data_IF_072847990213
#
_entry.id   IF_072847990213
#
_cell.length_a   1.000
_cell.length_b   1.000
_cell.length_c   1.000
_cell.angle_alpha   90.00
_cell.angle_beta   90.00
_cell.angle_gamma   90.00
#
_symmetry.space_group_name_H-M   'P 1'
#
loop_
_entity.id
_entity.type
_entity.pdbx_description
1 polymer ?
#
# COMPACT_ATOMS: atom_id res chain seq x y z
N UNK A 1 37.38 9.10 24.95
CA UNK A 1 36.66 10.03 23.80
C UNK A 1 37.37 8.86 22.38
N UNK A 2 36.82 8.42 21.98
CA UNK A 2 35.27 8.81 21.52
C UNK A 2 33.72 7.40 21.63
N UNK A 3 32.75 7.66 21.57
CA UNK A 3 31.64 6.59 21.72
C UNK A 3 31.62 6.74 20.32
N UNK A 4 31.24 5.03 19.83
CA UNK A 4 31.04 4.20 18.91
C UNK A 4 29.29 4.42 18.86
N UNK A 5 28.60 5.48 18.75
CA UNK A 5 27.17 5.37 18.78
C UNK A 5 26.79 4.17 17.44
N UNK A 6 26.04 3.34 18.26
CA UNK A 6 25.16 1.87 17.60
C UNK A 6 24.17 3.08 17.17
N UNK A 7 24.02 3.16 16.04
CA UNK A 7 22.95 3.88 15.32
C UNK A 7 21.86 2.42 15.44
N UNK A 8 20.59 2.76 16.46
CA UNK A 8 19.63 1.20 16.58
C UNK A 8 18.45 1.64 15.55
N UNK A 9 18.95 0.45 14.28
CA UNK A 9 17.69 0.60 13.54
C UNK A 9 16.74 0.78 14.08
N UNK A 10 15.26 1.48 14.32
CA UNK A 10 13.88 1.45 14.20
C UNK A 10 13.03 1.09 13.89
N UNK A 11 13.41 -0.86 14.09
CA UNK A 11 13.06 -1.55 13.74
C UNK A 11 11.59 -1.60 14.58
N UNK A 12 10.20 -1.13 14.14
CA UNK A 12 8.83 -1.07 14.45
C UNK A 12 8.86 -2.22 14.39
N UNK A 13 8.25 -3.40 15.14
CA UNK A 13 8.69 -4.81 15.56
C UNK A 13 6.58 -4.84 14.47
N UNK A 14 6.91 -5.28 13.50
CA UNK A 14 5.53 -5.10 12.87
C UNK A 14 4.75 -6.57 13.43
N UNK A 15 3.98 -6.94 14.17
CA UNK A 15 3.79 -8.45 14.35
C UNK A 15 2.90 -9.38 13.38
N UNK A 16 2.72 -10.29 13.51
CA UNK A 16 2.50 -10.95 12.31
C UNK A 16 0.85 -10.81 12.02
N UNK A 17 0.15 -10.13 12.64
CA UNK A 17 -1.52 -9.60 12.51
C UNK A 17 -1.40 -8.69 11.80
N UNK A 18 -0.47 -7.41 12.12
CA UNK A 18 -0.56 -6.49 11.24
C UNK A 18 0.21 -6.14 9.77
N UNK A 19 1.30 -7.59 9.94
CA UNK A 19 1.72 -7.68 8.30
C UNK A 19 0.32 -8.39 7.59
N UNK A 20 -0.62 -9.39 7.80
CA UNK A 20 -1.84 -9.66 7.02
C UNK A 20 -2.28 -8.67 6.76
N UNK A 21 -2.66 -7.61 7.92
CA UNK A 21 -3.13 -6.42 6.94
C UNK A 21 -2.77 -6.02 5.71
N UNK A 22 -1.33 -5.72 5.83
CA UNK A 22 -0.64 -4.98 4.41
C UNK A 22 -1.02 -5.99 3.58
N UNK A 23 -0.41 -7.21 3.88
CA UNK A 23 -1.00 -8.08 2.13
C UNK A 23 -2.46 -7.65 1.45
N UNK A 24 -3.61 -7.55 2.90
CA UNK A 24 -5.12 -7.20 2.17
C UNK A 24 -5.00 -5.75 1.33
N UNK A 25 -4.21 -5.29 2.23
CA UNK A 25 -4.41 -3.62 1.66
C UNK A 25 -3.86 -3.42 0.43
N UNK A 26 -2.78 -4.20 0.45
CA UNK A 26 -1.55 -4.21 -1.55
C UNK A 26 -2.92 -5.13 -2.64
N UNK A 27 -3.34 -6.29 -1.87
CA UNK A 27 -4.15 -7.21 -2.40
C UNK A 27 -5.35 -6.14 -2.92
N UNK A 28 -6.05 -5.54 -2.24
CA UNK A 28 -7.20 -4.71 -2.31
C UNK A 28 -6.72 -3.50 -3.29
N UNK A 29 -5.78 -2.88 -3.21
CA UNK A 29 -5.34 -1.83 -4.16
C UNK A 29 -5.05 -2.73 -5.64
N UNK A 30 -4.55 -3.57 -5.39
CA UNK A 30 -4.18 -4.16 -7.25
C UNK A 30 -5.29 -4.60 -7.65
N UNK A 31 -6.30 -5.25 -6.89
CA UNK A 31 -7.53 -5.30 -7.60
C UNK A 31 -8.27 -5.03 -8.24
N UNK A 32 -8.77 -3.96 -7.00
CA UNK A 32 -8.98 -2.24 -7.58
C UNK A 32 -8.65 -1.70 -9.17
N UNK A 33 -7.08 -1.54 -9.07
CA UNK A 33 -6.65 -1.13 -10.19
C UNK A 33 -6.91 -1.79 -11.20
N UNK A 34 -6.73 -3.45 -11.38
CA UNK A 34 -7.20 -4.49 -12.36
C UNK A 34 -8.41 -4.12 -13.02
N UNK A 35 -9.79 -3.99 -12.20
CA UNK A 35 -10.83 -3.81 -12.19
C UNK A 35 -10.93 -2.54 -13.65
N UNK A 36 -10.12 -1.38 -13.38
CA UNK A 36 -9.87 -0.16 -14.33
C UNK A 36 -8.82 -0.43 -15.39
N UNK A 37 -8.05 -0.86 -15.54
CA UNK A 37 -6.80 -0.69 -16.26
C UNK A 37 -6.30 -2.38 -16.82
N UNK A 38 -7.58 -3.22 -16.34
CA UNK A 38 -6.67 -4.51 -17.10
C UNK A 38 -6.06 -5.29 -15.67
N UNK A 39 -6.22 -7.12 -15.71
CA UNK A 39 -5.23 -7.41 -14.57
C UNK A 39 -4.10 -7.87 -15.49
N UNK A 40 -3.72 -8.08 -16.49
CA UNK A 40 -2.26 -8.13 -16.84
C UNK A 40 -1.18 -6.63 -16.81
N UNK A 41 -1.67 -5.37 -17.18
CA UNK A 41 -1.47 -4.11 -16.88
C UNK A 41 -1.60 -4.11 -15.14
N UNK A 42 -2.31 -4.06 -14.54
CA UNK A 42 -1.82 -3.92 -12.90
C UNK A 42 -1.13 -5.34 -12.26
N UNK A 43 -0.90 -6.28 -12.53
CA UNK A 43 0.54 -6.92 -12.48
C UNK A 43 1.60 -6.61 -12.37
N UNK A 44 1.68 -6.00 -13.90
CA UNK A 44 2.83 -5.68 -14.36
C UNK A 44 3.86 -4.95 -13.66
N UNK A 45 2.96 -3.78 -13.29
CA UNK A 45 3.05 -2.94 -12.51
C UNK A 45 3.30 -2.94 -11.27
N UNK A 46 2.45 -4.12 -10.46
CA UNK A 46 2.57 -4.77 -9.31
C UNK A 46 4.11 -5.22 -9.35
N UNK A 47 4.02 -5.90 -10.33
CA UNK A 47 5.85 -6.70 -10.25
C UNK A 47 7.10 -5.81 -10.03
N UNK A 48 6.79 -4.26 -10.58
CA UNK A 48 7.93 -3.24 -10.57
C UNK A 48 8.19 -2.96 -8.82
N UNK A 49 7.70 -2.85 -7.71
CA UNK A 49 7.23 -2.97 -6.71
C UNK A 49 8.59 -3.50 -6.14
N UNK A 50 9.82 -2.80 -5.75
CA UNK A 50 10.73 -3.37 -4.69
C UNK A 50 10.14 -4.03 -3.37
N UNK A 51 10.41 -5.19 -3.06
CA UNK A 51 10.09 -5.61 -1.97
C UNK A 51 8.66 -5.94 -1.79
N UNK A 52 7.90 -6.57 -3.01
CA UNK A 52 6.72 -6.94 -3.07
C UNK A 52 6.27 -8.29 -3.99
N UNK A 53 5.64 -9.33 -3.52
CA UNK A 53 5.90 -10.52 -4.73
C UNK A 53 4.81 -10.53 -4.42
N UNK A 54 3.74 -10.69 -5.57
CA UNK A 54 1.94 -10.56 -5.94
C UNK A 54 1.93 -12.10 -7.02
N UNK A 55 1.07 -13.03 -6.70
CA UNK A 55 0.87 -13.78 -8.10
C UNK A 55 -0.73 -13.52 -9.06
N UNK A 56 -0.80 -14.29 -9.85
CA UNK A 56 -1.79 -14.17 -10.67
C UNK A 56 -2.93 -13.97 -10.09
N UNK A 57 -3.10 -14.33 -9.01
CA UNK A 57 -4.42 -14.42 -8.30
C UNK A 57 -4.65 -12.91 -7.49
N UNK A 58 -4.10 -12.06 -7.81
CA UNK A 58 -3.79 -10.91 -6.56
C UNK A 58 -3.39 -11.28 -4.94
N UNK A 59 -2.67 -12.03 -4.76
CA UNK A 59 -2.32 -12.75 -3.24
C UNK A 59 -0.85 -12.37 -3.28
N UNK A 60 -0.56 -11.65 -2.39
CA UNK A 60 0.75 -11.61 -1.90
C UNK A 60 1.47 -12.07 -1.00
N UNK A 61 2.55 -12.87 -1.95
CA UNK A 61 3.30 -14.20 -1.45
C UNK A 61 3.98 -13.69 -0.22
N UNK A 62 4.67 -12.20 -0.08
CA UNK A 62 5.91 -11.47 0.62
C UNK A 62 5.76 -10.60 0.54
N UNK A 63 6.17 -9.91 1.40
CA UNK A 63 6.30 -7.87 1.26
C UNK A 63 7.97 -7.97 2.21
N UNK A 64 8.97 -7.89 1.63
CA UNK A 64 10.51 -7.76 2.40
C UNK A 64 10.73 -6.61 2.89
N UNK A 65 10.36 -5.28 2.37
CA UNK A 65 10.36 -4.37 2.76
C UNK A 65 9.65 -3.64 3.49
N UNK A 66 9.44 -2.51 4.08
CA UNK A 66 8.91 -1.59 4.93
C UNK A 66 7.53 -1.82 4.45
N UNK A 67 6.48 -2.18 4.69
CA UNK A 67 4.82 -2.05 4.18
C UNK A 67 4.62 -0.96 3.39
N UNK A 68 4.98 0.05 4.39
CA UNK A 68 3.99 1.66 4.21
C UNK A 68 4.65 1.95 3.23
N UNK A 69 6.12 1.84 2.52
CA UNK A 69 6.86 1.86 1.14
C UNK A 69 6.31 1.35 0.23
N UNK A 70 5.82 0.19 0.47
CA UNK A 70 5.69 -0.70 -0.69
C UNK A 70 4.20 -0.18 -1.06
N UNK A 71 3.32 -0.08 -0.34
CA UNK A 71 1.93 0.44 -0.65
C UNK A 71 2.29 1.63 -1.27
N UNK A 72 3.28 2.83 -0.79
CA UNK A 72 3.47 3.96 -1.34
C UNK A 72 4.08 3.72 -3.04
N UNK A 73 4.91 2.85 -3.04
CA UNK A 73 5.47 2.69 -4.25
C UNK A 73 4.51 1.86 -5.40
N UNK A 74 3.51 1.06 -4.99
CA UNK A 74 2.81 0.40 -5.85
C UNK A 74 1.55 1.34 -6.15
N UNK A 75 0.96 2.47 -5.31
CA UNK A 75 0.62 3.45 -5.78
C UNK A 75 0.91 4.76 -6.71
N UNK A 76 2.21 4.86 -6.56
CA UNK A 76 3.30 5.13 -7.62
C UNK A 76 3.21 4.80 -9.06
N UNK A 77 3.50 3.68 -9.59
CA UNK A 77 3.10 2.62 -10.22
C UNK A 77 1.63 3.06 -11.38
N UNK A 78 0.74 2.78 -10.25
CA UNK A 78 -0.47 3.24 -11.20
C UNK A 78 -0.67 4.62 -11.38
N UNK A 79 -0.62 5.64 -10.48
CA UNK A 79 -0.70 6.90 -10.52
C UNK A 79 0.12 7.89 -11.86
N UNK A 80 1.21 6.78 -12.36
CA UNK A 80 2.51 7.10 -13.78
C UNK A 80 1.27 7.03 -14.71
N UNK A 81 0.22 6.05 -15.03
CA UNK A 81 -0.67 5.65 -15.73
C UNK A 81 -2.14 6.13 -15.62
N UNK A 82 -2.71 6.93 -14.62
CA UNK A 82 -3.60 7.49 -14.86
C UNK A 82 -3.77 8.54 -13.66
N UNK A 83 -2.65 9.19 -13.08
CA UNK A 83 -2.49 10.13 -12.19
C UNK A 83 -3.54 9.91 -10.92
N UNK A 84 -4.12 10.75 -10.62
CA UNK A 84 -5.23 11.14 -9.49
C UNK A 84 -6.18 10.46 -9.19
N UNK A 85 -6.79 9.61 -10.06
CA UNK A 85 -7.52 8.81 -10.35
C UNK A 85 -6.83 6.96 -9.58
N UNK A 86 -6.08 7.05 -9.86
CA UNK A 86 -4.96 5.48 -9.36
C UNK A 86 -4.77 5.81 -7.43
N UNK A 87 -4.98 7.15 -7.15
CA UNK A 87 -4.87 7.48 -5.61
C UNK A 87 -6.66 7.01 -5.05
N UNK A 88 -7.49 7.45 -5.85
CA UNK A 88 -8.66 7.67 -5.41
C UNK A 88 -9.67 5.99 -5.70
N UNK A 89 -8.97 5.33 -6.28
CA UNK A 89 -9.49 4.36 -6.52
C UNK A 89 -8.56 3.27 -5.35
N UNK A 90 -7.09 3.45 -4.84
CA UNK A 90 -6.53 2.93 -3.68
C UNK A 90 -7.22 3.34 -2.75
N UNK A 91 -7.75 4.38 -2.29
CA UNK A 91 -8.28 4.99 -0.80
C UNK A 91 -9.65 4.27 -0.82
N UNK A 92 -10.52 4.22 -1.66
CA UNK A 92 -11.89 3.30 -2.30
C UNK A 92 -11.62 1.98 -1.92
N UNK A 93 -10.92 1.53 -2.37
CA UNK A 93 -10.23 -0.09 -1.90
C UNK A 93 -10.62 -0.59 -0.34
N UNK A 94 -9.27 0.40 -0.16
CA UNK A 94 -8.95 -0.03 1.39
C UNK A 94 -9.72 0.80 2.46
N UNK A 95 -10.80 1.31 2.14
CA UNK A 95 -11.45 2.55 3.18
C UNK A 95 -11.74 1.00 4.40
N UNK A 96 -12.70 0.11 3.71
CA UNK A 96 -13.26 -0.53 5.28
C UNK A 96 -11.77 -1.14 6.04
N UNK A 97 -11.11 -1.74 5.46
CA UNK A 97 -9.57 -2.08 5.94
C UNK A 97 -9.18 -1.15 7.32
N UNK A 98 -9.46 0.08 6.75
CA UNK A 98 -8.62 1.20 7.10
C UNK A 98 -9.33 1.37 8.51
N UNK A 99 -11.10 1.75 7.93
CA UNK A 99 -11.84 2.08 9.08
C UNK A 99 -12.11 0.80 10.49
N UNK A 100 -11.72 -0.14 9.62
CA UNK A 100 -12.30 -1.14 10.91
C UNK A 100 -10.23 -1.39 11.83
N UNK A 101 -8.93 -0.94 11.20
CA UNK A 101 -8.16 -0.97 11.59
C UNK A 101 -7.38 0.64 11.82
N UNK A 102 -8.09 1.61 12.58
CA UNK A 102 -7.39 2.97 12.42
C UNK A 102 -5.98 3.26 12.96
N UNK A 103 -5.59 2.57 13.77
CA UNK A 103 -3.60 2.45 13.93
C UNK A 103 -2.99 1.98 12.78
N UNK A 104 -3.14 1.25 11.40
CA UNK A 104 -2.72 0.95 10.71
C UNK A 104 -2.00 2.31 9.83
N UNK A 105 -0.41 2.37 10.19
CA UNK A 105 -0.02 2.95 9.56
C UNK A 105 0.27 3.34 7.95
N UNK A 106 -0.32 4.28 7.12
CA UNK A 106 -0.26 4.41 5.94
C UNK A 106 0.75 5.32 5.18
N UNK A 107 0.20 5.28 3.43
CA UNK A 107 1.75 6.76 3.54
C UNK A 107 0.73 7.31 2.98
N UNK A 108 1.21 8.80 3.29
CA UNK A 108 0.60 10.24 3.25
C UNK A 108 -0.34 10.22 1.83
N UNK A 109 0.20 9.54 0.85
CA UNK A 109 -0.51 9.77 -0.47
C UNK A 109 -2.18 9.42 -0.46
N UNK A 110 -2.25 8.54 0.64
CA UNK A 110 -3.73 7.80 0.78
C UNK A 110 -4.62 8.32 2.00
N UNK A 111 -3.88 8.62 3.01
CA UNK A 111 -4.28 9.46 4.11
C UNK A 111 -5.40 10.50 2.98
N UNK A 112 -6.23 10.45 3.00
CA UNK A 112 -7.61 11.33 2.92
C UNK A 112 -7.64 12.22 3.97
N UNK A 113 -7.72 13.46 3.97
CA UNK A 113 -8.18 14.47 4.94
C UNK A 113 -10.03 14.01 4.72
N UNK A 114 -9.97 13.81 6.12
CA UNK A 114 -11.34 13.52 6.32
C UNK A 114 -12.64 13.90 6.35
N UNK A 115 -13.01 14.50 5.06
CA UNK A 115 -14.10 15.97 4.74
C UNK A 115 -14.77 15.32 3.94
N UNK A 116 -15.95 15.28 5.18
CA UNK A 116 -17.28 15.35 4.83
C UNK A 116 -17.62 16.64 3.66
N UNK A 117 -17.00 16.87 3.23
CA UNK A 117 -17.07 17.79 2.26
C UNK A 117 -17.43 18.16 0.97
N UNK A 118 -17.81 16.48 0.30
CA UNK A 118 -18.63 16.80 -1.35
C UNK A 118 -19.95 16.41 -0.76
N UNK A 119 -20.87 17.21 -0.30
CA UNK A 119 -22.41 17.71 -0.81
C UNK A 119 -22.52 17.87 -1.85
N UNK A 120 -22.84 17.26 -2.66
CA UNK A 120 -23.65 17.83 -4.12
C UNK A 120 -23.74 19.52 -4.34
#
# INVERSE_FOLDING_TARGET
MRGNTKQKPIEQKINNSQFELYKEVIAAIVKAQAEVIGKDLALKKAAKVPGCVINSNFQVLSISDNPVYVIQSLVNEYYLLSSYSAIRISQKAIRKIVLDNPDLPLPQILLIATEEQFIF
#
